data_IF_925691554010
#
_entry.id   IF_925691554010
#
_cell.length_a   1.000
_cell.length_b   1.000
_cell.length_c   1.000
_cell.angle_alpha   90.00
_cell.angle_beta   90.00
_cell.angle_gamma   90.00
#
_symmetry.space_group_name_H-M   'P 1'
#
loop_
_entity.id
_entity.type
_entity.pdbx_description
1 polymer ?
#
# COMPACT_ATOMS: atom_id res chain seq x y z
N UNK A 1 37.08 -29.88 -35.37
CA UNK A 1 35.86 -28.39 -35.48
C UNK A 1 34.85 -29.09 -34.35
N UNK A 2 35.32 -29.73 -33.09
CA UNK A 2 34.41 -30.04 -32.15
C UNK A 2 34.43 -29.31 -30.48
N UNK A 3 35.98 -29.02 -30.20
CA UNK A 3 36.32 -28.16 -29.27
C UNK A 3 36.09 -26.87 -29.02
N UNK A 4 35.51 -25.86 -29.94
CA UNK A 4 35.27 -24.40 -29.89
C UNK A 4 33.59 -24.75 -29.61
N UNK A 5 32.88 -25.91 -29.77
CA UNK A 5 31.53 -25.80 -29.40
C UNK A 5 31.14 -25.91 -27.88
N UNK A 6 32.12 -26.60 -27.14
CA UNK A 6 31.47 -26.74 -25.86
C UNK A 6 31.87 -25.03 -24.84
N UNK A 7 32.49 -24.56 -25.41
CA UNK A 7 33.03 -23.25 -24.63
C UNK A 7 31.93 -22.36 -24.69
N UNK A 8 31.28 -22.47 -25.24
CA UNK A 8 29.96 -20.96 -25.46
C UNK A 8 28.51 -21.13 -24.76
N UNK A 9 28.63 -22.61 -23.73
CA UNK A 9 27.27 -23.11 -23.00
C UNK A 9 27.58 -22.46 -21.56
N UNK A 10 28.08 -21.74 -21.08
CA UNK A 10 28.41 -21.27 -19.53
C UNK A 10 27.96 -19.42 -19.09
N UNK A 11 27.71 -18.80 -19.78
CA UNK A 11 27.38 -17.69 -19.65
C UNK A 11 25.83 -17.08 -19.61
N UNK A 12 25.16 -18.29 -18.67
CA UNK A 12 24.40 -17.44 -17.92
C UNK A 12 24.60 -16.86 -16.88
N UNK A 13 24.11 -15.83 -17.04
CA UNK A 13 24.51 -14.82 -15.86
C UNK A 13 23.47 -14.92 -14.72
N UNK A 14 24.01 -14.95 -14.14
CA UNK A 14 23.98 -15.29 -12.20
C UNK A 14 22.62 -14.25 -12.12
N UNK A 15 21.38 -14.74 -11.72
CA UNK A 15 20.72 -13.37 -11.32
C UNK A 15 21.27 -13.41 -10.11
N UNK A 16 22.01 -12.98 -9.56
CA UNK A 16 22.10 -12.18 -7.84
C UNK A 16 20.51 -12.48 -7.35
N UNK A 17 20.48 -13.02 -6.61
CA UNK A 17 19.36 -12.89 -5.89
C UNK A 17 19.29 -11.41 -4.59
N UNK A 18 18.78 -10.67 -5.36
CA UNK A 18 18.57 -9.64 -4.77
C UNK A 18 17.39 -9.57 -4.14
N UNK A 19 17.48 -10.10 -2.18
CA UNK A 19 17.28 -10.71 -1.39
C UNK A 19 18.06 -10.06 -0.58
N UNK A 20 16.88 -9.62 0.74
CA UNK A 20 18.36 -9.33 1.96
C UNK A 20 18.46 -10.17 2.61
N UNK A 21 19.59 -10.82 2.63
CA UNK A 21 20.74 -11.95 3.23
C UNK A 21 20.67 -11.70 4.74
N UNK A 22 20.37 -12.33 5.26
CA UNK A 22 20.44 -12.25 6.57
C UNK A 22 19.05 -11.64 7.74
N UNK A 23 18.67 -11.04 6.75
CA UNK A 23 17.18 -10.31 7.94
C UNK A 23 15.87 -11.11 7.87
N UNK A 24 15.00 -11.27 9.03
CA UNK A 24 14.21 -12.02 9.22
C UNK A 24 12.65 -10.80 9.70
N UNK A 25 11.74 -11.67 8.77
CA UNK A 25 10.44 -10.55 9.59
C UNK A 25 10.21 -11.12 10.46
N UNK A 26 10.61 -10.81 12.01
CA UNK A 26 10.00 -10.81 13.10
C UNK A 26 8.74 -10.84 13.91
N UNK A 27 7.88 -11.28 14.06
CA UNK A 27 6.43 -10.74 14.92
C UNK A 27 6.91 -11.74 16.35
N UNK A 28 6.33 -9.73 16.55
CA UNK A 28 6.71 -10.06 18.60
C UNK A 28 5.14 -10.01 19.13
N UNK A 29 4.29 -9.36 18.32
CA UNK A 29 3.05 -9.00 19.05
C UNK A 29 1.53 -9.70 18.27
N UNK A 30 0.88 -10.41 19.31
CA UNK A 30 -0.17 -10.24 18.72
C UNK A 30 -1.22 -9.45 18.72
N UNK A 31 -1.74 -9.40 17.50
CA UNK A 31 -3.08 -8.25 17.20
C UNK A 31 -4.29 -8.84 17.79
N UNK A 32 -4.71 -8.03 18.60
CA UNK A 32 -6.51 -8.11 19.11
C UNK A 32 -7.26 -7.13 18.04
N UNK A 33 -7.14 -7.57 17.24
CA UNK A 33 -7.94 -6.65 15.75
C UNK A 33 -9.10 -6.01 16.01
N UNK A 34 -9.89 -4.59 15.76
CA UNK A 34 -11.09 -4.34 15.52
C UNK A 34 -11.18 -3.19 14.28
N UNK A 35 -12.42 -3.14 14.37
CA UNK A 35 -12.96 -1.96 13.16
C UNK A 35 -13.59 -1.03 13.43
N UNK A 36 -13.37 0.01 12.51
CA UNK A 36 -14.51 1.02 12.49
C UNK A 36 -14.97 1.52 11.24
N UNK A 37 -15.95 1.02 10.67
CA UNK A 37 -16.65 1.64 9.21
C UNK A 37 -17.27 3.03 9.57
N UNK A 38 -16.98 3.67 8.45
CA UNK A 38 -17.64 5.05 7.64
C UNK A 38 -18.19 4.70 6.25
N UNK A 39 -18.67 5.55 5.29
CA UNK A 39 -19.43 5.62 4.63
C UNK A 39 -18.29 4.88 3.44
N UNK A 40 -17.15 5.73 3.15
CA UNK A 40 -16.06 4.93 2.21
C UNK A 40 -14.91 4.13 2.62
N UNK A 41 -14.89 4.22 3.94
CA UNK A 41 -13.91 3.30 4.35
C UNK A 41 -13.78 2.57 5.61
N UNK A 42 -13.35 1.48 5.63
CA UNK A 42 -13.25 0.72 6.93
C UNK A 42 -11.85 0.48 7.85
N UNK A 43 -11.69 1.23 8.54
CA UNK A 43 -10.60 1.25 9.39
C UNK A 43 -9.86 0.33 10.54
N UNK A 44 -9.26 -0.57 10.37
CA UNK A 44 -8.77 -1.86 11.25
C UNK A 44 -7.50 -1.29 11.68
N UNK A 45 -7.93 -1.42 13.45
CA UNK A 45 -6.70 -1.05 14.08
C UNK A 45 -6.60 -2.29 14.81
N UNK A 46 -6.16 -2.40 16.39
CA UNK A 46 -6.03 -3.17 17.39
C UNK A 46 -6.08 -2.35 18.51
N UNK A 47 -6.40 -3.22 19.82
CA UNK A 47 -6.68 -3.12 21.11
C UNK A 47 -5.85 -1.86 21.42
N UNK A 48 -6.17 -0.66 22.02
CA UNK A 48 -5.30 0.17 22.50
C UNK A 48 -5.14 1.42 21.27
N UNK A 49 -5.94 1.20 20.32
CA UNK A 49 -5.62 2.30 18.91
C UNK A 49 -6.46 2.66 18.72
N UNK A 50 -8.16 2.85 19.15
CA UNK A 50 -9.54 3.42 19.09
C UNK A 50 -9.47 5.00 18.87
N UNK A 51 -9.15 5.34 19.28
CA UNK A 51 -8.97 6.73 19.48
C UNK A 51 -8.08 7.32 18.08
N UNK A 52 -6.95 7.06 18.16
CA UNK A 52 -6.00 7.54 16.60
C UNK A 52 -6.74 6.50 15.46
N UNK A 53 -7.72 5.25 15.50
CA UNK A 53 -8.31 5.15 14.68
C UNK A 53 -9.81 6.00 14.26
N UNK A 54 -9.87 6.62 15.39
CA UNK A 54 -11.56 7.79 14.23
C UNK A 54 -11.07 9.12 14.45
N UNK A 55 -9.83 9.76 14.68
CA UNK A 55 -8.87 10.57 14.14
C UNK A 55 -8.52 10.22 12.11
N UNK A 56 -7.81 8.56 12.21
CA UNK A 56 -7.67 8.24 10.73
C UNK A 56 -8.84 8.15 10.11
N UNK A 57 -10.29 8.01 10.71
CA UNK A 57 -11.38 7.86 10.11
C UNK A 57 -12.28 8.67 9.58
N UNK A 58 -11.96 10.03 10.35
CA UNK A 58 -12.21 11.56 9.97
C UNK A 58 -11.53 12.09 8.92
N UNK A 59 -9.98 11.56 9.12
CA UNK A 59 -8.92 12.01 8.15
C UNK A 59 -9.38 11.61 6.67
N UNK A 60 -9.58 10.13 6.68
CA UNK A 60 -9.62 9.42 5.41
C UNK A 60 -10.78 10.52 4.85
N UNK A 61 -12.16 10.19 5.35
CA UNK A 61 -13.52 10.56 4.87
C UNK A 61 -13.11 12.12 4.19
N UNK A 62 -12.17 13.23 4.66
CA UNK A 62 -12.27 14.25 4.67
C UNK A 62 -11.01 14.17 3.09
N UNK A 63 -10.06 13.11 3.34
CA UNK A 63 -9.41 13.29 1.84
C UNK A 63 -9.93 12.51 0.45
N UNK A 64 -11.01 11.27 1.40
CA UNK A 64 -11.74 10.36 0.27
C UNK A 64 -12.65 11.97 -0.79
N UNK A 65 -13.32 12.67 0.37
CA UNK A 65 -14.10 13.65 -0.43
C UNK A 65 -13.52 14.61 -1.12
N UNK A 66 -12.24 15.04 -0.93
CA UNK A 66 -11.04 15.75 -1.96
C UNK A 66 -11.16 15.16 -3.12
N UNK A 67 -10.03 13.84 -2.91
CA UNK A 67 -10.17 13.19 -4.19
C UNK A 67 -11.23 12.68 -4.66
N UNK A 68 -11.95 12.27 -4.19
CA UNK A 68 -13.36 12.08 -5.32
C UNK A 68 -13.87 13.22 -6.54
N UNK A 69 -14.00 14.15 -5.54
CA UNK A 69 -14.02 15.48 -6.49
C UNK A 69 -13.06 15.78 -7.63
N UNK A 70 -11.80 16.00 -7.10
CA UNK A 70 -10.78 16.25 -7.87
C UNK A 70 -10.57 15.20 -8.91
N UNK A 71 -10.74 14.23 -8.86
CA UNK A 71 -10.42 12.94 -10.05
C UNK A 71 -11.71 12.63 -10.64
N UNK A 72 -12.94 13.43 -9.95
CA UNK A 72 -14.19 13.26 -10.64
C UNK A 72 -14.69 11.69 -10.47
N UNK A 73 -14.48 10.71 -9.60
CA UNK A 73 -14.67 9.11 -9.48
C UNK A 73 -15.25 8.79 -8.03
N UNK A 74 -16.02 8.34 -7.74
CA UNK A 74 -16.40 7.60 -6.72
C UNK A 74 -16.13 6.35 -6.95
N UNK A 75 -15.96 6.09 -5.36
CA UNK A 75 -15.25 4.37 -5.07
C UNK A 75 -16.52 3.62 -5.13
N UNK A 76 -16.10 2.43 -6.04
CA UNK A 76 -17.43 1.32 -6.17
C UNK A 76 -17.32 0.54 -4.75
N UNK A 77 -15.97 0.33 -4.14
CA UNK A 77 -16.19 -0.26 -2.72
C UNK A 77 -15.40 0.37 -1.65
N UNK A 78 -15.91 0.28 -0.58
CA UNK A 78 -15.04 0.61 0.70
C UNK A 78 -13.62 0.14 0.45
N UNK A 79 -13.10 1.28 0.91
CA UNK A 79 -11.07 1.09 0.88
C UNK A 79 -10.82 0.57 2.31
N UNK A 80 -10.24 -0.60 2.73
CA UNK A 80 -9.70 -1.05 3.67
C UNK A 80 -8.32 -0.27 3.76
N UNK A 81 -8.58 0.59 5.10
CA UNK A 81 -7.39 1.24 5.57
C UNK A 81 -6.60 0.54 6.93
N UNK A 82 -6.04 -0.17 6.67
CA UNK A 82 -4.80 -1.08 8.04
C UNK A 82 -4.13 0.01 9.21
N UNK A 83 -4.47 0.27 10.09
CA UNK A 83 -3.57 1.61 11.36
C UNK A 83 -2.59 0.49 12.13
N UNK A 84 -1.89 0.84 12.45
CA UNK A 84 -0.76 0.35 13.10
C UNK A 84 -0.15 1.89 13.81
N UNK A 85 -0.22 1.92 15.47
CA UNK A 85 -0.13 2.61 16.43
C UNK A 85 1.19 3.28 16.35
N UNK A 86 1.72 2.48 15.53
CA UNK A 86 3.77 2.47 15.95
C UNK A 86 4.13 1.77 14.64
N UNK A 87 5.09 2.84 13.98
CA UNK A 87 6.44 2.14 12.87
C UNK A 87 6.79 0.55 12.86
N UNK A 88 7.24 0.79 14.47
CA UNK A 88 7.56 -1.01 14.90
C UNK A 88 6.25 -1.76 14.54
N UNK A 89 5.49 -1.96 14.90
CA UNK A 89 4.14 -2.63 15.07
C UNK A 89 4.17 -2.58 13.12
N UNK A 90 3.83 -2.15 12.75
CA UNK A 90 3.60 -1.78 11.05
C UNK A 90 4.05 -2.46 10.46
N UNK A 91 6.16 -1.92 10.92
CA UNK A 91 7.03 -3.44 10.49
C UNK A 91 6.90 -5.02 10.40
N UNK A 92 6.02 -5.49 11.57
CA UNK A 92 5.88 -6.22 11.70
C UNK A 92 4.52 -6.87 10.92
N UNK A 93 3.86 -6.31 10.14
CA UNK A 93 2.61 -6.45 9.65
C UNK A 93 2.93 -7.99 8.30
N UNK A 94 2.45 -8.62 8.49
CA UNK A 94 2.31 -9.66 7.72
C UNK A 94 1.63 -9.29 6.21
N UNK A 95 0.94 -7.98 5.45
CA UNK A 95 0.14 -7.72 4.47
C UNK A 95 1.45 -7.48 3.62
N UNK A 96 2.63 -6.98 3.80
CA UNK A 96 3.72 -6.83 2.70
C UNK A 96 4.37 -8.56 3.24
N UNK A 97 4.80 -8.94 1.94
CA UNK A 97 5.83 -10.00 2.19
C UNK A 97 7.48 -9.79 2.78
N UNK A 98 7.66 -8.79 1.91
CA UNK A 98 8.89 -7.98 2.04
C UNK A 98 9.30 -7.20 3.57
N UNK A 99 10.50 -6.99 3.59
CA UNK A 99 10.87 -6.45 5.27
C UNK A 99 10.68 -5.06 4.54
N UNK A 100 9.87 -4.01 4.94
CA UNK A 100 9.65 -3.05 4.95
C UNK A 100 10.52 -2.18 5.58
N UNK A 101 11.28 -0.98 4.73
CA UNK A 101 12.26 -0.10 5.66
C UNK A 101 11.59 0.42 6.41
N UNK A 102 12.56 1.53 7.36
CA UNK A 102 12.42 2.89 8.03
C UNK A 102 11.54 3.84 7.46
N UNK A 103 12.09 4.00 6.07
CA UNK A 103 11.40 5.22 5.36
C UNK A 103 10.38 4.81 4.49
N UNK A 104 9.61 3.55 4.75
CA UNK A 104 8.69 3.81 4.24
C UNK A 104 6.92 4.42 4.97
N UNK A 105 6.82 5.43 4.87
CA UNK A 105 5.79 5.96 5.33
C UNK A 105 4.02 5.42 5.39
N UNK A 106 3.98 4.42 4.15
CA UNK A 106 2.63 3.74 4.25
C UNK A 106 2.75 3.45 2.71
N UNK A 107 1.63 2.43 2.28
CA UNK A 107 2.08 1.66 1.10
C UNK A 107 0.28 1.15 0.72
N UNK A 108 -0.27 1.25 -0.44
CA UNK A 108 -1.17 0.67 -0.99
C UNK A 108 -1.21 -0.72 -1.89
N UNK A 109 -1.97 -1.46 -1.45
CA UNK A 109 -1.78 -2.98 -2.16
C UNK A 109 -3.08 -2.96 -3.71
N UNK A 110 -2.15 -3.39 -3.91
CA UNK A 110 -3.16 -3.51 -5.57
C UNK A 110 -4.02 -4.42 -5.43
N UNK A 111 -3.80 -5.85 -5.07
CA UNK A 111 -4.94 -6.68 -4.99
C UNK A 111 -5.93 -6.61 -4.61
N UNK A 112 -5.75 -6.31 -3.57
CA UNK A 112 -7.58 -5.62 -2.18
C UNK A 112 -7.52 -4.31 -1.85
N UNK A 113 -6.91 -3.93 -2.71
CA UNK A 113 -6.76 -2.22 -2.77
C UNK A 113 -6.71 -1.86 -1.20
N UNK A 114 -6.04 -2.11 -0.40
CA UNK A 114 -6.11 -1.69 0.86
C UNK A 114 -4.72 -1.30 0.98
N UNK A 115 -5.06 0.28 1.84
CA UNK A 115 -4.32 1.22 2.41
C UNK A 115 -3.83 0.25 3.28
N UNK A 116 -2.09 0.78 3.64
CA UNK A 116 -1.75 0.41 5.14
C UNK A 116 -1.01 1.28 5.63
N UNK A 117 -0.77 1.86 6.76
CA UNK A 117 -0.40 2.98 7.44
C UNK A 117 0.22 3.03 9.01
N UNK A 118 0.92 3.21 9.47
CA UNK A 118 1.56 3.25 10.95
C UNK A 118 1.73 4.77 11.28
N UNK A 119 1.32 5.10 12.90
CA UNK A 119 1.45 6.45 13.25
C UNK A 119 2.58 6.63 13.84
N UNK A 120 3.61 7.40 13.70
CA UNK A 120 4.90 8.01 13.47
C UNK A 120 4.76 9.02 15.08
N UNK A 121 4.03 9.17 15.58
CA UNK A 121 3.51 10.65 16.52
C UNK A 121 3.18 11.63 15.89
N UNK A 122 3.11 11.74 15.03
CA UNK A 122 1.99 13.23 14.07
C UNK A 122 1.31 13.01 13.39
N UNK A 123 -0.37 13.82 13.85
CA UNK A 123 -1.61 13.38 12.97
C UNK A 123 -1.28 14.27 11.77
N UNK A 124 -0.51 15.32 11.65
CA UNK A 124 -0.12 16.39 10.42
C UNK A 124 0.33 14.78 9.14
N UNK A 125 1.48 14.10 9.95
CA UNK A 125 2.24 13.00 9.10
C UNK A 125 1.45 12.28 8.20
N UNK A 126 0.59 11.77 9.34
CA UNK A 126 -0.65 10.60 9.53
C UNK A 126 -1.95 10.88 8.34
N UNK A 127 -2.06 12.03 8.49
CA UNK A 127 -3.35 12.85 7.59
C UNK A 127 -2.75 13.20 6.39
N UNK A 128 -1.03 13.26 6.01
CA UNK A 128 -0.12 13.36 4.81
C UNK A 128 -0.35 12.06 4.03
N UNK A 129 0.17 11.00 4.70
CA UNK A 129 0.34 9.72 4.62
C UNK A 129 -1.22 9.07 3.83
N UNK A 130 -1.84 9.42 4.75
CA UNK A 130 -3.61 8.84 4.73
C UNK A 130 -4.05 8.97 3.55
N UNK A 131 -3.38 10.23 2.61
CA UNK A 131 -3.94 10.95 1.82
C UNK A 131 -3.76 10.68 0.55
N UNK A 132 -2.21 10.38 0.57
CA UNK A 132 -1.25 10.05 -0.50
C UNK A 132 -1.11 8.74 -0.71
N UNK A 133 -1.53 7.93 0.16
CA UNK A 133 -2.19 6.32 -0.33
C UNK A 133 -3.11 6.37 -0.33
N UNK A 134 -4.77 7.05 -0.17
CA UNK A 134 -5.88 7.09 -0.98
C UNK A 134 -5.89 7.26 -1.98
N UNK A 135 -5.17 8.47 -2.84
CA UNK A 135 -4.61 8.76 -4.12
C UNK A 135 -4.45 7.48 -4.74
N UNK A 136 -3.86 6.71 -4.64
CA UNK A 136 -3.13 5.24 -4.77
C UNK A 136 -4.58 4.51 -5.09
N UNK A 137 -4.83 4.62 -3.71
CA UNK A 137 -6.32 3.67 -3.74
C UNK A 137 -7.50 3.85 -4.62
N UNK A 138 -7.53 5.54 -4.97
CA UNK A 138 -9.17 5.93 -5.74
C UNK A 138 -7.93 5.72 -7.58
N UNK A 139 -6.66 5.53 -7.72
CA UNK A 139 -6.49 5.26 -9.31
C UNK A 139 -7.13 3.91 -9.33
N UNK A 140 -6.58 2.93 -8.23
CA UNK A 140 -6.80 1.28 -7.85
C UNK A 140 -8.57 1.20 -8.31
N UNK A 141 -9.02 2.10 -7.79
CA UNK A 141 -10.80 1.75 -7.89
C UNK A 141 -11.15 2.46 -9.31
N UNK A 142 -10.74 3.27 -9.81
CA UNK A 142 -11.24 3.51 -11.16
C UNK A 142 -10.34 2.84 -12.31
N UNK A 143 -9.32 1.54 -11.85
CA UNK A 143 -9.12 1.33 -13.19
C UNK A 143 -9.62 -0.45 -12.80
N UNK A 144 -9.77 -0.61 -11.82
CA UNK A 144 -10.45 -1.94 -11.17
C UNK A 144 -11.54 -2.00 -11.02
N UNK A 145 -11.85 -1.14 -10.10
CA UNK A 145 -13.29 -1.72 -8.88
C UNK A 145 -14.26 -1.96 -9.67
N UNK A 146 -14.51 -1.60 -11.38
CA UNK A 146 -15.54 -2.59 -11.24
C UNK A 146 -15.41 -3.94 -11.96
N UNK A 147 -14.22 -4.82 -12.13
CA UNK A 147 -14.01 -6.10 -12.82
C UNK A 147 -12.69 -6.22 -12.40
N UNK A 148 -12.31 -6.64 -10.69
CA UNK A 148 -10.91 -7.51 -10.05
C UNK A 148 -10.94 -8.43 -10.93
N UNK A 149 -11.81 -9.19 -11.76
CA UNK A 149 -11.80 -10.57 -12.31
C UNK A 149 -11.08 -10.34 -14.16
N UNK A 150 -11.36 -9.19 -14.83
CA UNK A 150 -10.38 -9.18 -16.00
C UNK A 150 -9.47 -8.62 -15.76
N UNK A 151 -8.26 -9.74 -16.75
CA UNK A 151 -6.68 -9.80 -16.65
C UNK A 151 -6.39 -8.96 -17.58
N UNK A 152 -7.15 -8.05 -18.43
CA UNK A 152 -7.38 -6.87 -19.32
C UNK A 152 -6.69 -5.57 -18.79
N UNK A 153 -7.14 -5.09 -17.64
CA UNK A 153 -7.21 -4.54 -16.70
C UNK A 153 -6.09 -4.22 -16.20
N UNK A 154 -5.69 -5.40 -15.54
CA UNK A 154 -4.40 -5.37 -14.45
C UNK A 154 -3.10 -4.41 -15.42
N UNK A 155 -3.26 -4.97 -17.25
CA UNK A 155 -2.06 -4.31 -17.93
C UNK A 155 -2.13 -2.65 -18.05
N UNK A 156 -3.07 -1.82 -17.70
CA UNK A 156 -3.82 -0.85 -17.74
C UNK A 156 -2.57 -0.02 -17.35
N UNK A 157 -2.39 -0.09 -16.14
CA UNK A 157 -2.09 0.02 -14.85
C UNK A 157 -0.41 0.54 -14.67
N UNK A 158 0.21 -0.80 -15.09
CA UNK A 158 1.38 -1.10 -15.45
C UNK A 158 1.81 -0.44 -16.33
N UNK A 159 1.41 0.40 -17.55
CA UNK A 159 1.69 1.62 -18.59
C UNK A 159 1.55 2.97 -18.03
N UNK A 160 1.16 3.25 -16.61
CA UNK A 160 1.13 5.00 -16.15
C UNK A 160 2.82 4.96 -15.82
N UNK A 161 3.36 5.99 -16.15
CA UNK A 161 4.87 6.23 -15.21
C UNK A 161 4.61 6.75 -14.17
N UNK A 162 5.85 5.68 -13.21
CA UNK A 162 6.01 6.06 -11.93
C UNK A 162 6.02 7.62 -11.60
N UNK A 163 6.96 8.23 -12.34
CA UNK A 163 6.49 9.90 -12.04
C UNK A 163 4.88 10.31 -11.68
N UNK A 164 4.00 10.33 -12.19
CA UNK A 164 2.85 10.55 -12.45
C UNK A 164 1.99 10.00 -11.58
N UNK A 165 2.19 8.58 -11.26
CA UNK A 165 1.49 8.10 -10.20
C UNK A 165 2.12 8.63 -9.07
N UNK A 166 3.10 8.50 -8.47
CA UNK A 166 3.74 9.11 -7.09
C UNK A 166 3.55 10.70 -7.30
N UNK A 167 3.74 11.50 -8.00
CA UNK A 167 3.49 12.79 -8.24
C UNK A 167 2.46 13.18 -8.06
N UNK A 168 1.17 12.40 -8.65
CA UNK A 168 0.02 12.94 -8.35
C UNK A 168 -0.85 12.37 -6.77
N UNK A 169 -0.11 11.46 -6.06
CA UNK A 169 -0.20 11.07 -4.97
C UNK A 169 0.73 12.40 -3.78
N UNK A 170 1.25 12.90 -4.23
CA UNK A 170 2.67 13.52 -3.62
C UNK A 170 1.38 15.32 -3.90
N UNK A 171 1.11 15.44 -4.55
CA UNK A 171 0.36 16.54 -4.92
C UNK A 171 -1.52 16.83 -4.57
N UNK A 172 -1.88 15.81 -4.18
CA UNK A 172 -2.99 15.80 -3.94
C UNK A 172 -3.09 15.78 -2.49
N UNK A 173 -2.01 15.30 -1.44
CA UNK A 173 -1.60 14.93 0.02
C UNK A 173 -1.41 16.41 0.81
#
# INVERSE_FOLDING_TARGET
MLAVLLLAALTIPAMAQDGYFGKNKVKYKNFHWEKITTENFEIYFYQGGRELAQVAAQMAENAGRKISKDMGHTLYNKIPIVLYTSHNDFAQTNIAQDIIDEGVGGFTTLLKNRVVVPYTGSYADLDHVITHELVHAFMFDLFFGKSMESILSQQSLMQLPLWFVEGMAEYES
#
